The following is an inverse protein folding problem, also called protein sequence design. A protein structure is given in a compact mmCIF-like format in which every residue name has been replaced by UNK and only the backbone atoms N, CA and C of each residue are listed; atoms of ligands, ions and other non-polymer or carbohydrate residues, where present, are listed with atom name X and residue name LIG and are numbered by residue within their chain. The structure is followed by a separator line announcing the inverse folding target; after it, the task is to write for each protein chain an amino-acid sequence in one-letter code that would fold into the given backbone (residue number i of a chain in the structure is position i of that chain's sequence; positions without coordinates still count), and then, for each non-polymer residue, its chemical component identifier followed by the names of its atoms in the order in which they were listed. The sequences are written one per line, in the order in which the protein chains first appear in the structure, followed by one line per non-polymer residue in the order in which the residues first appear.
data_IF_599570972689
#
_entry.id   IF_599570972689
#
_cell.length_a   1.000
_cell.length_b   1.000
_cell.length_c   1.000
_cell.angle_alpha   90.00
_cell.angle_beta   90.00
_cell.angle_gamma   90.00
#
_symmetry.space_group_name_H-M   'P 1'
#
loop_
_entity.id
_entity.type
_entity.pdbx_description
1 polymer ?
#
# COMPACT_ATOMS: atom_id res chain seq x y z
N UNK A 1 -55.66 16.36 49.34
CA UNK A 1 -54.70 17.31 47.76
C UNK A 1 -53.51 17.52 47.81
N UNK A 2 -52.87 16.61 46.89
CA UNK A 2 -51.38 16.98 46.67
C UNK A 2 -50.78 15.43 46.26
N UNK A 3 -51.04 14.85 44.80
CA UNK A 3 -50.47 13.55 44.47
C UNK A 3 -50.53 12.99 42.62
N UNK A 4 -51.25 14.37 42.43
CA UNK A 4 -51.43 14.05 40.77
C UNK A 4 -50.68 15.05 39.85
N UNK A 5 -49.50 15.72 40.00
CA UNK A 5 -48.15 16.05 39.78
C UNK A 5 -47.16 16.07 39.34
N UNK A 6 -46.58 14.10 39.88
CA UNK A 6 -45.21 14.13 39.64
C UNK A 6 -45.42 12.46 38.61
N UNK A 7 -46.59 12.40 38.06
CA UNK A 7 -46.10 11.37 37.00
C UNK A 7 -46.20 11.74 35.84
N UNK A 8 -46.92 12.93 35.54
CA UNK A 8 -46.68 13.23 33.84
C UNK A 8 -45.23 13.73 32.99
N UNK A 9 -44.52 14.39 34.09
CA UNK A 9 -42.88 14.96 34.03
C UNK A 9 -42.02 13.58 33.48
N UNK A 10 -42.01 12.65 33.75
CA UNK A 10 -41.37 11.29 33.90
C UNK A 10 -41.57 10.59 32.63
N UNK A 11 -42.63 10.49 31.82
CA UNK A 11 -43.44 10.33 30.78
C UNK A 11 -42.57 10.61 29.40
N UNK A 12 -43.08 11.94 29.38
CA UNK A 12 -42.21 12.81 28.52
C UNK A 12 -40.80 13.25 28.29
N UNK A 13 -39.93 12.81 29.09
CA UNK A 13 -38.54 12.87 29.23
C UNK A 13 -38.05 11.36 28.68
N UNK A 14 -38.89 10.18 28.78
CA UNK A 14 -38.32 9.53 28.18
C UNK A 14 -38.88 9.16 27.13
N UNK A 15 -39.57 9.54 26.28
CA UNK A 15 -40.04 9.75 24.69
C UNK A 15 -38.78 10.91 23.48
N UNK A 16 -38.37 11.71 24.42
CA UNK A 16 -37.39 12.85 24.19
C UNK A 16 -35.91 12.11 23.63
N UNK A 17 -35.61 10.55 24.24
CA UNK A 17 -34.41 9.53 24.26
C UNK A 17 -34.47 8.94 22.96
N UNK A 18 -35.74 8.85 22.74
CA UNK A 18 -35.77 7.35 21.57
C UNK A 18 -36.04 7.94 19.99
N UNK A 19 -35.59 9.69 19.84
CA UNK A 19 -35.73 9.74 18.33
C UNK A 19 -34.34 10.37 18.23
N UNK A 20 -33.00 9.50 19.03
CA UNK A 20 -31.76 10.26 18.42
C UNK A 20 -30.88 8.65 17.81
N UNK A 21 -31.48 7.94 17.61
CA UNK A 21 -30.87 6.51 16.71
C UNK A 21 -31.07 7.06 15.29
N UNK A 22 -31.11 8.23 14.40
CA UNK A 22 -30.62 7.93 12.72
C UNK A 22 -29.72 6.84 12.48
N UNK A 23 -30.75 5.55 12.08
CA UNK A 23 -30.02 4.77 11.48
C UNK A 23 -28.82 5.43 10.71
N UNK A 24 -27.68 5.69 10.30
CA UNK A 24 -26.58 5.74 9.42
C UNK A 24 -26.71 5.04 8.47
N UNK A 25 -27.09 4.95 6.92
CA UNK A 25 -27.05 4.31 5.99
C UNK A 25 -25.67 4.22 5.88
N UNK A 26 -25.57 2.60 5.79
CA UNK A 26 -24.12 1.91 5.26
C UNK A 26 -23.80 2.48 3.87
N UNK A 27 -22.76 2.91 3.85
CA UNK A 27 -22.28 4.04 2.38
C UNK A 27 -22.48 3.01 1.54
N UNK A 28 -23.21 3.49 0.38
CA UNK A 28 -23.34 2.74 -0.42
C UNK A 28 -22.18 1.56 -1.20
N UNK A 29 -22.28 0.00 -1.44
CA UNK A 29 -21.22 -0.54 -2.11
C UNK A 29 -21.51 -0.43 -3.69
N UNK A 30 -20.14 -0.69 -4.17
CA UNK A 30 -20.15 -0.47 -5.77
C UNK A 30 -20.14 -2.46 -5.88
N UNK A 31 -20.70 -2.43 -7.09
CA UNK A 31 -20.82 -3.44 -7.63
C UNK A 31 -20.31 -3.84 -8.83
N UNK A 32 -19.88 -3.18 -9.14
CA UNK A 32 -19.25 -2.82 -10.67
C UNK A 32 -18.03 -2.27 -10.38
N UNK A 33 -16.86 -2.48 -11.15
CA UNK A 33 -15.23 -1.73 -11.27
C UNK A 33 -15.50 0.08 -11.36
N UNK A 34 -16.72 0.08 -12.47
CA UNK A 34 -16.80 1.55 -13.29
C UNK A 34 -17.98 2.11 -11.85
N UNK A 35 -18.40 1.62 -11.25
CA UNK A 35 -19.36 2.19 -10.09
C UNK A 35 -18.68 2.50 -9.35
N UNK A 36 -17.46 1.71 -8.63
CA UNK A 36 -15.93 1.67 -7.82
C UNK A 36 -15.65 3.33 -7.92
N UNK A 37 -15.09 3.02 -9.37
CA UNK A 37 -14.31 4.22 -10.24
C UNK A 37 -14.99 5.62 -10.03
N UNK A 38 -16.41 5.18 -10.52
CA UNK A 38 -17.55 6.66 -10.13
C UNK A 38 -17.09 7.38 -8.91
N UNK A 39 -17.25 6.48 -7.87
CA UNK A 39 -17.00 6.47 -6.55
C UNK A 39 -16.18 7.87 -6.20
N UNK A 40 -14.91 7.47 -7.19
CA UNK A 40 -13.36 8.12 -6.67
C UNK A 40 -12.92 8.52 -7.76
N UNK A 41 -14.05 9.81 -8.35
CA UNK A 41 -13.10 10.06 -9.60
C UNK A 41 -12.26 10.53 -10.14
N UNK A 42 -11.11 10.26 -10.43
CA UNK A 42 -10.04 11.29 -10.54
C UNK A 42 -9.78 11.49 -12.04
N UNK A 43 -10.22 11.30 -12.93
CA UNK A 43 -10.04 11.68 -14.32
C UNK A 43 -10.47 13.13 -14.76
N UNK A 44 -10.84 14.15 -13.97
CA UNK A 44 -10.27 15.04 -14.30
C UNK A 44 -9.20 16.10 -13.44
N UNK A 45 -8.34 15.05 -12.63
CA UNK A 45 -7.22 15.97 -11.49
C UNK A 45 -5.71 16.21 -12.62
N UNK A 46 -5.56 15.35 -13.72
CA UNK A 46 -4.84 15.18 -15.12
C UNK A 46 -5.29 16.95 -15.48
N UNK A 47 -6.60 17.09 -15.74
CA UNK A 47 -6.93 18.23 -16.22
C UNK A 47 -5.90 20.01 -15.40
N UNK A 48 -5.60 19.76 -14.56
CA UNK A 48 -4.63 20.83 -13.64
C UNK A 48 -3.59 20.20 -12.93
N UNK A 49 -3.18 19.29 -13.28
CA UNK A 49 -1.82 18.43 -12.19
C UNK A 49 -1.07 17.29 -12.74
N UNK A 50 -1.05 17.69 -14.55
CA UNK A 50 -0.36 17.07 -15.55
C UNK A 50 0.88 16.39 -15.28
N UNK A 51 1.74 17.33 -14.55
CA UNK A 51 2.58 17.12 -13.93
C UNK A 51 2.69 15.97 -13.18
N UNK A 52 2.09 16.03 -12.01
CA UNK A 52 1.77 15.42 -11.11
C UNK A 52 1.42 13.93 -11.61
N UNK A 53 0.44 13.97 -11.95
CA UNK A 53 -0.10 12.96 -12.73
C UNK A 53 0.82 12.19 -13.81
N UNK A 54 1.55 12.95 -14.84
CA UNK A 54 2.57 11.94 -15.44
C UNK A 54 3.79 11.21 -14.64
N UNK A 55 4.50 12.29 -13.51
CA UNK A 55 5.01 11.14 -12.37
C UNK A 55 4.76 10.09 -11.80
N UNK A 56 3.28 10.21 -11.18
CA UNK A 56 2.14 9.19 -10.40
C UNK A 56 2.37 7.97 -11.53
N UNK A 57 1.97 8.15 -13.03
CA UNK A 57 1.83 7.24 -13.74
C UNK A 57 2.92 6.13 -14.19
N UNK A 58 4.26 7.41 -14.00
CA UNK A 58 5.22 6.54 -14.09
C UNK A 58 5.78 5.44 -13.08
N UNK A 59 4.95 5.58 -11.57
CA UNK A 59 5.40 4.96 -10.19
C UNK A 59 4.87 3.57 -10.37
N UNK A 60 5.57 3.06 -9.33
CA UNK A 60 4.83 1.68 -8.89
C UNK A 60 3.55 1.71 -8.21
N UNK A 61 3.16 2.70 -7.73
CA UNK A 61 1.64 2.95 -7.11
C UNK A 61 0.49 2.93 -8.41
N UNK A 62 0.94 3.30 -9.42
CA UNK A 62 -0.25 3.43 -10.50
C UNK A 62 -0.38 2.39 -11.17
N UNK A 63 0.60 0.73 -10.85
CA UNK A 63 0.79 0.11 -11.02
C UNK A 63 0.58 -1.68 -10.30
N UNK A 64 0.38 -0.88 -8.87
CA UNK A 64 0.00 -1.53 -7.76
C UNK A 64 -0.35 -2.76 -7.85
N UNK A 65 -1.56 -3.13 -8.58
CA UNK A 65 -2.31 -4.42 -8.28
C UNK A 65 -1.88 -5.13 -9.49
N UNK A 66 -1.17 -4.52 -10.52
CA UNK A 66 -0.70 -5.64 -11.89
C UNK A 66 0.33 -6.06 -11.75
N UNK A 67 1.62 -5.16 -10.95
CA UNK A 67 2.49 -5.95 -10.75
C UNK A 67 2.84 -6.45 -9.03
N UNK A 68 1.76 -7.18 -8.85
CA UNK A 68 1.37 -7.55 -7.33
C UNK A 68 0.42 -8.92 -7.44
N UNK A 69 0.37 -8.93 -8.82
CA UNK A 69 -0.73 -10.49 -9.35
C UNK A 69 -0.41 -12.10 -8.47
N UNK A 70 1.41 -11.90 -9.17
CA UNK A 70 1.64 -13.24 -8.62
C UNK A 70 1.24 -14.04 -6.96
N UNK A 71 1.81 -12.48 -6.60
CA UNK A 71 1.65 -12.92 -4.81
C UNK A 71 0.38 -12.73 -4.44
N UNK A 72 -0.42 -11.78 -4.66
CA UNK A 72 -2.13 -12.00 -4.61
C UNK A 72 -2.99 -13.41 -5.14
N UNK A 73 -2.56 -13.77 -6.18
CA UNK A 73 -2.17 -14.93 -6.82
C UNK A 73 -2.14 -16.13 -5.67
N UNK A 74 -1.11 -16.29 -5.39
CA UNK A 74 -0.47 -17.11 -4.55
C UNK A 74 -1.46 -17.14 -2.92
N UNK A 75 -1.93 -16.40 -2.59
CA UNK A 75 -2.76 -16.35 -1.17
C UNK A 75 -3.49 -16.61 -1.43
N UNK A 76 -4.18 -16.60 -2.62
CA UNK A 76 -5.57 -16.68 -2.90
C UNK A 76 -5.87 -18.63 -2.83
N UNK A 77 -4.69 -18.93 -4.42
CA UNK A 77 -4.91 -20.41 -4.76
C UNK A 77 -4.02 -21.40 -3.85
N UNK A 78 -3.22 -20.51 -3.46
CA UNK A 78 -2.13 -21.72 -2.24
C UNK A 78 -2.78 -21.63 -0.72
N UNK A 79 -2.71 -20.08 -0.77
CA UNK A 79 -3.30 -19.94 0.64
C UNK A 79 -4.34 -20.39 1.29
N UNK A 80 -5.35 -19.71 1.04
CA UNK A 80 -6.74 -19.42 1.06
C UNK A 80 -7.43 -21.26 0.58
N UNK A 81 -7.14 -21.62 -0.94
CA UNK A 81 -8.12 -22.56 -1.41
C UNK A 81 -7.30 -23.96 -0.72
N UNK A 82 -5.98 -23.86 -0.74
CA UNK A 82 -4.90 -25.14 -0.69
C UNK A 82 -4.54 -25.64 0.83
N UNK A 83 -4.45 -24.61 1.18
CA UNK A 83 -3.73 -24.51 2.65
C UNK A 83 -4.61 -24.47 3.75
N UNK A 84 -5.35 -23.35 3.93
CA UNK A 84 -6.49 -23.03 4.68
C UNK A 84 -8.26 -23.72 4.73
N UNK A 85 -8.34 -23.95 3.34
CA UNK A 85 -9.52 -24.39 3.00
C UNK A 85 -10.47 -23.29 3.26
N UNK A 86 -10.43 -22.11 3.52
CA UNK A 86 -10.81 -20.83 2.95
C UNK A 86 -11.59 -20.19 1.69
N UNK A 87 -12.97 -19.83 1.83
CA UNK A 87 -13.51 -19.40 0.48
C UNK A 87 -12.81 -18.24 1.00
N UNK A 88 -12.63 -17.13 -0.45
CA UNK A 88 -12.24 -16.13 -0.90
C UNK A 88 -13.52 -15.16 -0.58
N UNK A 89 -13.18 -13.79 0.35
CA UNK A 89 -14.17 -12.98 0.44
C UNK A 89 -13.56 -12.09 0.15
N UNK A 90 -14.32 -10.57 0.30
CA UNK A 90 -13.92 -9.18 0.69
C UNK A 90 -12.73 -9.08 1.72
N UNK A 91 -13.26 -9.47 2.95
CA UNK A 91 -12.55 -9.60 4.00
C UNK A 91 -10.83 -10.11 3.88
N UNK A 92 -11.18 -11.07 2.89
CA UNK A 92 -9.39 -11.61 3.11
C UNK A 92 -8.97 -11.43 1.77
N UNK A 93 -10.02 -10.54 0.57
CA UNK A 93 -8.72 -9.89 -0.63
C UNK A 93 -8.23 -8.60 0.11
N UNK A 94 -8.84 -8.15 0.60
CA UNK A 94 -8.33 -7.04 1.56
C UNK A 94 -7.50 -6.90 2.54
N UNK A 95 -6.64 -8.13 2.30
CA UNK A 95 -5.71 -8.50 3.27
C UNK A 95 -3.94 -7.84 2.49
N UNK A 96 -4.69 -7.54 0.53
CA UNK A 96 -3.61 -7.49 -0.15
C UNK A 96 -4.48 -6.00 -0.25
N UNK A 97 -5.80 -6.20 -1.10
CA UNK A 97 -6.16 -4.60 -1.71
C UNK A 97 -6.06 -3.40 -0.43
N UNK A 98 -6.29 -3.70 0.41
CA UNK A 98 -6.64 -2.20 1.51
C UNK A 98 -5.28 -1.96 1.01
N UNK A 99 -4.17 -2.27 0.27
CA UNK A 99 -2.94 -1.27 0.84
C UNK A 99 -2.77 -0.85 -1.49
N UNK A 100 -2.81 -2.31 -1.72
CA UNK A 100 -2.43 -1.99 -3.20
C UNK A 100 -3.51 -1.43 -4.38
N UNK A 101 -4.99 -1.51 -3.71
CA UNK A 101 -6.47 -0.78 -4.47
C UNK A 101 -7.16 -0.41 -3.48
N UNK A 102 -6.67 0.33 -2.64
CA UNK A 102 -7.66 1.20 -1.02
C UNK A 102 -8.97 1.19 -1.78
N UNK A 103 -9.77 1.49 -2.89
CA UNK A 103 -10.61 1.90 -3.41
C UNK A 103 -11.53 0.45 -3.37
N UNK A 104 -11.42 -0.48 -2.98
CA UNK A 104 -12.00 -1.86 -2.90
C UNK A 104 -12.34 -2.09 -1.36
N UNK A 105 -12.28 -1.18 -0.38
CA UNK A 105 -13.00 -0.78 0.61
C UNK A 105 -14.08 -0.78 0.00
N UNK A 106 -14.77 -0.13 -0.94
CA UNK A 106 -16.16 0.50 -0.96
C UNK A 106 -16.85 -0.62 -1.78
N UNK A 107 -15.75 -1.41 -2.58
CA UNK A 107 -16.90 -2.60 -3.22
C UNK A 107 -17.68 -3.63 -2.73
N UNK A 108 -18.74 -3.64 -3.23
CA UNK A 108 -19.82 -4.99 -2.43
C UNK A 108 -18.41 -6.61 -1.83
N UNK A 109 -19.57 -7.42 -1.60
CA UNK A 109 -19.23 -9.03 -1.24
C UNK A 109 -18.55 -9.39 -2.49
N UNK A 110 -20.24 -8.83 -3.48
CA UNK A 110 -19.53 -10.11 -4.97
C UNK A 110 -18.29 -9.02 -5.93
N UNK A 111 -18.77 -8.02 -6.26
CA UNK A 111 -17.23 -7.36 -7.22
C UNK A 111 -16.40 -7.85 -6.32
N UNK A 112 -15.74 -7.69 -5.00
CA UNK A 112 -14.56 -8.12 -4.59
C UNK A 112 -14.13 -9.66 -4.85
N UNK A 113 -14.93 -10.84 -4.30
CA UNK A 113 -14.85 -12.04 -5.30
C UNK A 113 -14.42 -12.01 -6.43
N UNK A 114 -15.13 -11.26 -7.48
CA UNK A 114 -15.29 -11.09 -8.74
C UNK A 114 -13.60 -10.67 -9.00
N UNK A 115 -13.26 -9.57 -8.68
CA UNK A 115 -11.99 -8.96 -8.62
C UNK A 115 -11.07 -9.54 -8.21
N UNK A 116 -10.83 -10.55 -7.08
CA UNK A 116 -10.22 -11.91 -7.10
C UNK A 116 -9.60 -12.70 -7.69
N UNK A 117 -11.42 -13.58 -8.04
CA UNK A 117 -11.05 -14.20 -9.72
C UNK A 117 -10.50 -13.61 -11.16
N UNK A 118 -10.64 -12.60 -11.02
CA UNK A 118 -9.61 -11.61 -11.97
C UNK A 118 -8.23 -12.13 -11.99
N UNK A 119 -7.89 -11.47 -10.67
CA UNK A 119 -6.53 -11.85 -10.43
C UNK A 119 -6.22 -12.95 -10.86
N UNK A 120 -6.78 -14.11 -10.24
CA UNK A 120 -6.23 -15.41 -10.85
C UNK A 120 -6.21 -15.75 -12.24
N UNK A 121 -7.25 -15.42 -13.00
CA UNK A 121 -7.19 -15.41 -14.16
C UNK A 121 -5.78 -14.63 -15.07
N UNK A 122 -5.73 -13.50 -14.51
CA UNK A 122 -4.51 -12.86 -15.17
C UNK A 122 -3.15 -12.98 -14.98
N UNK A 123 -2.99 -13.98 -14.03
CA UNK A 123 -1.53 -14.76 -13.67
C UNK A 123 -1.83 -15.70 -13.95
N UNK A 124 -2.59 -16.90 -14.25
CA UNK A 124 -2.54 -18.14 -14.82
C UNK A 124 -2.30 -18.39 -16.18
N UNK A 125 -3.27 -17.81 -16.56
CA UNK A 125 -3.92 -17.85 -18.31
C UNK A 125 -2.90 -16.57 -19.41
N UNK A 126 -1.58 -17.06 -19.68
CA UNK A 126 -0.63 -16.03 -19.65
C UNK A 126 -0.85 -15.69 -20.71
N UNK A 127 -0.85 -14.84 -21.80
CA UNK A 127 -1.27 -14.81 -23.04
C UNK A 127 -2.58 -15.06 -23.38
N UNK A 128 -3.25 -15.70 -23.04
CA UNK A 128 -4.66 -15.83 -23.05
C UNK A 128 -5.40 -14.20 -22.97
N UNK A 129 -6.66 -14.41 -23.85
CA UNK A 129 -7.42 -13.25 -24.09
C UNK A 129 -8.44 -12.43 -23.06
N UNK A 130 -8.53 -14.03 -22.48
CA UNK A 130 -9.17 -13.79 -20.70
C UNK A 130 -8.30 -12.97 -19.67
N UNK A 131 -6.75 -13.39 -19.98
CA UNK A 131 -6.03 -12.91 -19.28
C UNK A 131 -5.76 -11.33 -19.20
N UNK A 132 -5.80 -10.78 -20.80
CA UNK A 132 -5.20 -9.65 -21.33
C UNK A 132 -6.47 -8.84 -21.12
N UNK A 133 -7.79 -8.97 -21.09
CA UNK A 133 -9.02 -8.14 -20.44
C UNK A 133 -9.34 -8.41 -19.12
N UNK A 134 -8.77 -9.37 -18.56
CA UNK A 134 -8.69 -9.23 -16.76
C UNK A 134 -7.66 -8.21 -16.42
N UNK A 135 -5.93 -8.24 -16.97
CA UNK A 135 -5.12 -7.02 -16.54
C UNK A 135 -5.77 -5.68 -16.78
N UNK A 136 -6.23 -5.79 -17.96
CA UNK A 136 -7.26 -4.17 -18.10
C UNK A 136 -8.06 -3.82 -17.53
N UNK A 137 -8.89 -4.32 -16.85
CA UNK A 137 -9.76 -3.95 -15.83
C UNK A 137 -8.77 -3.95 -14.30
N UNK A 138 -8.00 -5.06 -14.20
CA UNK A 138 -7.18 -4.59 -12.95
C UNK A 138 -6.29 -3.45 -12.79
N UNK A 139 -5.64 -3.11 -14.27
CA UNK A 139 -5.02 -1.64 -14.46
C UNK A 139 -5.72 -0.50 -13.49
N UNK A 140 -6.92 -0.53 -13.99
CA UNK A 140 -7.80 0.77 -13.43
C UNK A 140 -7.70 0.24 -11.89
N UNK A 141 -7.75 -0.80 -11.28
CA UNK A 141 -7.40 -0.35 -9.85
C UNK A 141 -6.16 -0.49 -9.23
N UNK A 142 -5.52 0.74 -8.43
CA UNK A 142 -4.26 1.01 -8.39
C UNK A 142 -4.00 2.20 -6.92
N UNK A 143 -3.30 2.73 -6.53
CA UNK A 143 -2.76 3.44 -5.49
C UNK A 143 -3.02 4.56 -6.23
N UNK A 144 -4.22 5.46 -6.43
CA UNK A 144 -4.38 6.56 -7.01
C UNK A 144 -4.35 7.57 -6.48
N UNK A 145 -4.84 8.93 -6.82
CA UNK A 145 -4.27 10.04 -6.16
C UNK A 145 -5.72 10.41 -4.98
N UNK A 146 -6.85 9.52 -5.21
CA UNK A 146 -8.00 9.80 -4.02
C UNK A 146 -7.34 8.50 -2.48
N UNK A 147 -6.90 7.59 -3.28
CA UNK A 147 -6.35 6.56 -2.10
C UNK A 147 -5.43 7.08 -1.52
N UNK A 148 -4.41 8.38 -1.82
CA UNK A 148 -3.82 8.89 -0.65
C UNK A 148 -4.72 10.39 -0.55
N UNK A 149 -5.38 10.79 -1.60
CA UNK A 149 -5.37 12.45 -1.25
C UNK A 149 -7.59 12.17 -0.36
N UNK A 150 -7.73 11.07 -0.03
CA UNK A 150 -8.75 10.73 0.73
C UNK A 150 -8.56 9.53 1.21
N UNK A 151 -9.13 8.72 1.09
CA UNK A 151 -9.63 7.24 1.99
C UNK A 151 -8.30 7.27 3.16
N UNK A 152 -7.26 6.87 2.50
CA UNK A 152 -6.05 6.84 3.81
C UNK A 152 -5.55 7.98 4.61
N UNK A 153 -5.55 9.22 4.26
CA UNK A 153 -5.95 10.11 4.65
C UNK A 153 -7.23 10.20 6.06
N UNK A 154 -8.25 9.88 5.36
CA UNK A 154 -9.01 9.75 6.11
C UNK A 154 -9.18 8.63 7.23
N UNK A 155 -8.29 7.67 6.79
CA UNK A 155 -7.64 6.36 7.99
C UNK A 155 -6.81 6.77 8.72
N UNK A 156 -5.41 7.41 8.54
CA UNK A 156 -4.50 8.25 9.55
C UNK A 156 -5.45 8.75 10.49
N UNK A 157 -6.39 10.00 9.80
CA UNK A 157 -6.91 10.78 11.23
C UNK A 157 -7.99 10.59 11.21
N UNK A 158 -8.49 9.08 11.60
CA UNK A 158 -9.49 8.03 12.11
C UNK A 158 -9.90 9.16 13.12
N UNK A 159 -11.36 9.49 13.74
CA UNK A 159 -11.60 10.51 14.66
C UNK A 159 -11.55 12.47 14.54
N UNK A 160 -11.00 12.47 13.61
CA UNK A 160 -10.73 13.79 13.14
C UNK A 160 -11.14 14.59 11.53
N UNK A 161 -11.10 13.31 11.11
CA UNK A 161 -11.72 13.75 9.77
C UNK A 161 -12.93 13.14 9.45
N UNK A 162 -13.49 12.03 10.06
CA UNK A 162 -14.38 11.25 9.51
C UNK A 162 -14.39 10.02 8.70
N UNK A 163 -15.22 9.41 8.33
CA UNK A 163 -14.87 8.58 7.42
C UNK A 163 -14.72 9.25 5.78
N UNK A 164 -14.07 8.83 4.65
CA UNK A 164 -13.73 9.16 3.57
C UNK A 164 -15.33 9.90 2.67
N UNK A 165 -15.32 11.16 2.04
CA UNK A 165 -16.07 11.29 1.44
C UNK A 165 -15.76 11.73 0.24
N UNK A 166 -16.92 11.58 -0.69
CA UNK A 166 -16.51 11.72 -2.54
C UNK A 166 -16.49 13.06 -2.63
N UNK A 167 -15.66 13.34 -3.66
CA UNK A 167 -15.18 15.02 -3.94
C UNK A 167 -14.68 15.71 -3.27
N UNK A 168 -14.16 15.25 -1.83
CA UNK A 168 -13.37 15.71 -0.72
C UNK A 168 -11.84 15.61 -1.00
N UNK A 169 -10.63 16.43 -1.27
CA UNK A 169 -9.62 16.07 -1.42
C UNK A 169 -9.03 16.88 -0.06
N UNK A 170 -8.01 16.03 0.65
CA UNK A 170 -6.94 16.08 1.46
C UNK A 170 -5.53 16.37 0.94
N UNK A 171 -5.21 17.81 1.60
CA UNK A 171 -3.99 18.14 1.32
C UNK A 171 -2.91 19.09 2.70
N UNK A 172 -1.65 18.65 2.35
CA UNK A 172 -1.25 19.53 3.49
C UNK A 172 -0.95 20.91 3.56
N UNK A 173 -1.81 21.10 2.66
CA UNK A 173 -1.84 23.32 2.25
C UNK A 173 -3.32 23.40 3.06
N UNK A 174 -3.95 22.55 3.16
CA UNK A 174 -5.53 22.80 3.74
C UNK A 174 -6.50 23.86 2.47
N UNK A 175 -7.10 24.80 2.92
CA UNK A 175 -8.22 25.92 1.89
C UNK A 175 -7.48 26.53 1.48
N UNK A 176 -6.30 26.59 0.92
CA UNK A 176 -5.51 27.54 -0.15
C UNK A 176 -5.91 26.70 -1.59
N UNK A 177 -7.37 26.75 -1.76
CA UNK A 177 -8.07 26.21 -2.89
C UNK A 177 -8.51 28.04 -4.15
N UNK A 178 -7.81 27.36 -5.27
CA UNK A 178 -8.28 28.43 -6.66
C UNK A 178 -9.50 28.06 -6.88
N UNK A 179 -10.44 27.30 -6.40
CA UNK A 179 -12.07 27.10 -6.55
C UNK A 179 -12.09 25.72 -7.03
N UNK A 180 -11.66 24.76 -7.56
CA UNK A 180 -11.42 23.79 -8.63
C UNK A 180 -12.00 22.75 -7.68
N UNK A 181 -11.83 22.59 -6.47
CA UNK A 181 -12.62 21.54 -5.76
C UNK A 181 -12.45 21.90 -4.26
N UNK A 182 -12.96 21.00 -3.15
CA UNK A 182 -13.22 21.78 -1.65
C UNK A 182 -11.78 20.72 -1.56
N UNK A 183 -11.05 21.04 -0.41
CA UNK A 183 -9.29 21.04 0.29
C UNK A 183 -9.61 20.94 2.08
N UNK A 184 -9.30 19.81 2.10
CA UNK A 184 -9.66 19.86 3.78
C UNK A 184 -7.69 19.54 4.39
N UNK A 185 -7.28 20.34 5.34
CA UNK A 185 -5.78 20.47 5.74
C UNK A 185 -5.67 18.87 6.30
N UNK A 186 -4.98 17.63 5.57
CA UNK A 186 -4.30 16.89 6.52
C UNK A 186 -2.53 16.99 7.10
N UNK A 187 -2.48 17.29 8.03
CA UNK A 187 -0.58 17.30 8.66
C UNK A 187 -0.12 15.58 8.36
N UNK A 188 -1.16 14.77 8.23
CA UNK A 188 -0.84 13.55 8.49
C UNK A 188 -0.34 12.84 6.96
N UNK A 189 -0.60 13.55 5.99
CA UNK A 189 -0.19 13.30 4.49
C UNK A 189 1.71 13.84 4.16
N UNK A 190 2.14 14.38 5.75
CA UNK A 190 3.71 14.77 5.61
C UNK A 190 4.57 13.74 6.24
N UNK A 191 3.35 13.01 7.37
CA UNK A 191 4.58 12.46 8.27
C UNK A 191 4.58 10.96 7.85
N UNK A 192 5.89 10.41 8.21
CA UNK A 192 6.16 9.03 8.02
C UNK A 192 4.89 8.24 7.98
N UNK A 193 4.28 8.18 8.67
CA UNK A 193 3.10 7.55 9.87
C UNK A 193 2.04 7.47 8.84
N UNK A 194 2.30 7.94 7.51
CA UNK A 194 1.00 7.70 6.41
C UNK A 194 1.48 6.66 5.47
N UNK A 195 2.77 6.86 5.18
CA UNK A 195 2.75 5.79 4.45
C UNK A 195 2.63 4.51 4.68
N UNK A 196 3.52 4.48 6.20
CA UNK A 196 3.54 3.40 7.26
C UNK A 196 2.65 2.27 7.42
N UNK A 197 0.83 2.87 6.78
CA UNK A 197 0.00 2.61 6.96
C UNK A 197 -0.42 1.26 5.57
N UNK A 198 0.67 1.33 4.71
CA UNK A 198 0.90 0.19 3.65
C UNK A 198 1.94 -0.78 3.70
N UNK A 199 3.12 0.30 4.34
CA UNK A 199 4.44 0.20 4.41
C UNK A 199 4.98 -0.51 5.71
N UNK A 200 3.81 -1.10 5.83
CA UNK A 200 4.42 -1.71 7.32
C UNK A 200 4.00 -2.94 7.82
N UNK A 201 3.52 -3.06 9.46
CA UNK A 201 3.03 -3.60 10.02
C UNK A 201 1.44 -3.41 10.79
N UNK A 202 -0.03 -4.04 9.68
CA UNK A 202 -0.65 -3.48 10.23
C UNK A 202 -2.47 -4.09 10.32
N UNK A 203 -2.94 -3.76 11.22
CA UNK A 203 -4.50 -4.99 11.46
C UNK A 203 -5.44 -4.72 10.96
N UNK A 204 -5.80 -5.75 9.95
CA UNK A 204 -6.60 -6.09 9.28
C UNK A 204 -8.03 -6.25 10.13
N UNK A 205 -9.23 -6.34 9.51
CA UNK A 205 -10.28 -5.82 9.94
C UNK A 205 -11.33 -7.03 10.91
N UNK A 206 -10.50 -8.31 10.32
CA UNK A 206 -10.77 -9.20 11.37
C UNK A 206 -9.70 -9.38 12.49
N UNK A 207 -8.63 -8.69 12.68
CA UNK A 207 -7.73 -8.84 13.82
C UNK A 207 -6.47 -9.35 13.66
N UNK A 208 -6.67 -9.90 12.34
CA UNK A 208 -4.93 -10.47 12.02
C UNK A 208 -3.70 -9.60 11.58
N UNK A 209 -3.06 -9.91 11.93
CA UNK A 209 -1.31 -8.84 11.74
C UNK A 209 -0.78 -9.01 10.36
N UNK A 210 -1.11 -7.97 9.40
CA UNK A 210 -0.78 -8.08 8.34
C UNK A 210 0.60 -7.72 8.04
N UNK A 211 2.05 -8.39 7.78
CA UNK A 211 3.13 -8.30 7.53
C UNK A 211 3.77 -8.53 6.36
N UNK A 212 3.53 -7.85 5.14
CA UNK A 212 4.01 -8.06 4.14
C UNK A 212 5.46 -7.83 3.67
N UNK A 213 5.72 -6.08 4.45
CA UNK A 213 7.29 -5.67 4.44
C UNK A 213 7.54 -5.10 5.88
N UNK A 214 9.16 -4.78 5.84
CA UNK A 214 9.09 -4.76 7.33
C UNK A 214 9.76 -3.01 7.46
N UNK A 215 9.47 -2.46 6.45
CA UNK A 215 10.11 -1.25 6.13
C UNK A 215 9.77 0.01 7.39
N UNK A 216 8.49 -0.13 8.04
CA UNK A 216 8.34 1.08 8.63
C UNK A 216 9.21 0.72 10.36
N UNK A 217 9.10 -0.67 10.59
CA UNK A 217 9.90 -0.99 11.52
C UNK A 217 11.52 -1.27 11.48
N UNK A 218 11.76 -1.33 10.44
CA UNK A 218 13.66 -1.04 10.08
C UNK A 218 13.92 0.84 10.08
N UNK A 219 12.96 1.30 9.57
CA UNK A 219 13.12 2.68 9.55
C UNK A 219 12.84 3.33 11.17
N UNK A 220 12.25 3.19 11.73
CA UNK A 220 12.35 3.10 13.26
C UNK A 220 13.22 2.94 14.23
N UNK A 221 13.61 1.61 13.94
CA UNK A 221 14.49 0.93 14.69
C UNK A 221 16.25 0.86 14.50
N UNK A 222 16.42 1.45 12.91
CA UNK A 222 17.70 1.72 12.65
C UNK A 222 18.22 3.32 12.16
N UNK A 223 16.95 3.88 11.39
CA UNK A 223 17.40 5.31 11.21
C UNK A 223 16.80 6.33 12.28
N UNK A 224 15.66 6.60 12.64
CA UNK A 224 15.19 7.70 14.06
C UNK A 224 16.26 6.82 15.12
N UNK A 225 16.21 5.82 15.36
CA UNK A 225 17.02 5.29 16.93
C UNK A 225 18.15 5.55 16.94
N UNK A 226 19.14 5.77 15.59
CA UNK A 226 20.29 6.32 15.20
C UNK A 226 20.33 8.07 15.00
N UNK A 227 19.36 8.59 15.09
CA UNK A 227 19.29 10.44 15.04
C UNK A 227 18.86 10.94 13.73
N UNK A 228 18.13 9.79 12.89
CA UNK A 228 17.63 10.39 11.53
C UNK A 228 16.59 11.14 11.59
N UNK A 229 16.14 12.27 10.31
CA UNK A 229 14.81 12.97 10.88
C UNK A 229 14.18 13.67 9.89
N UNK A 230 14.87 12.88 8.59
CA UNK A 230 13.98 13.09 7.31
C UNK A 230 12.56 11.55 7.50
N UNK A 231 11.90 12.45 6.78
CA UNK A 231 10.35 11.58 6.61
C UNK A 231 10.16 10.55 5.52
N UNK A 232 10.02 9.60 5.32
CA UNK A 232 9.16 8.94 4.03
C UNK A 232 9.58 9.95 2.91
N UNK A 233 8.35 11.12 3.00
CA UNK A 233 8.20 11.73 1.86
C UNK A 233 9.30 12.93 1.71
N UNK A 234 10.33 13.23 2.64
CA UNK A 234 11.54 14.00 2.22
C UNK A 234 12.63 13.42 1.55
N UNK A 235 12.53 11.67 1.13
CA UNK A 235 13.29 11.04 0.48
C UNK A 235 12.80 10.72 -0.58
N UNK A 236 11.47 10.38 -0.38
CA UNK A 236 10.71 9.66 -2.10
C UNK A 236 9.86 10.58 -2.96
N UNK A 237 9.02 12.07 -2.29
CA UNK A 237 8.57 12.69 -2.36
C UNK A 237 9.52 13.93 -2.88
N UNK A 238 10.91 13.51 -3.18
CA UNK A 238 11.85 14.72 -3.83
C UNK A 238 11.91 15.17 -4.94
N UNK A 239 11.61 14.09 -5.83
CA UNK A 239 11.08 13.94 -7.12
C UNK A 239 9.21 13.97 -7.70
N UNK A 240 8.91 14.81 -6.57
CA UNK A 240 7.51 14.44 -6.96
C UNK A 240 6.83 13.07 -6.95
N UNK A 241 5.51 13.11 -7.36
CA UNK A 241 5.22 11.12 -7.40
C UNK A 241 5.53 10.59 -8.02
N UNK A 242 7.00 10.20 -8.29
CA UNK A 242 7.27 9.44 -8.75
C UNK A 242 7.27 8.30 -7.82
N UNK A 243 8.02 8.21 -6.70
CA UNK A 243 8.27 7.51 -5.54
C UNK A 243 9.32 6.82 -5.96
N UNK A 244 10.75 7.43 -6.39
CA UNK A 244 11.69 6.14 -6.68
C UNK A 244 12.20 4.99 -5.74
N UNK A 245 12.49 4.20 -6.00
CA UNK A 245 12.99 3.09 -5.12
C UNK A 245 13.62 2.20 -5.70
N UNK A 246 13.56 0.55 -5.35
CA UNK A 246 14.59 -0.33 -6.07
C UNK A 246 14.12 -0.30 -7.48
N UNK A 247 13.17 0.58 -8.11
CA UNK A 247 13.34 0.45 -9.38
C UNK A 247 14.06 1.37 -10.14
N UNK A 248 14.38 2.45 -9.67
CA UNK A 248 15.14 3.56 -9.93
C UNK A 248 16.61 3.53 -9.56
N UNK A 249 17.62 3.22 -10.58
CA UNK A 249 19.03 3.09 -10.64
C UNK A 249 19.71 3.63 -9.67
N UNK A 250 19.53 5.35 -10.11
CA UNK A 250 20.18 6.47 -9.60
C UNK A 250 19.48 6.35 -7.80
N UNK A 251 18.35 6.28 -7.81
CA UNK A 251 17.75 6.18 -5.87
C UNK A 251 18.69 4.93 -5.73
N UNK A 252 18.86 3.47 -6.38
CA UNK A 252 19.96 2.60 -5.50
C UNK A 252 21.23 2.72 -5.57
N UNK A 253 21.92 3.54 -6.27
CA UNK A 253 23.28 3.99 -6.42
C UNK A 253 23.60 5.11 -5.47
N UNK A 254 22.05 5.97 -5.03
CA UNK A 254 22.40 6.57 -3.50
C UNK A 254 22.09 5.95 -2.45
N UNK A 255 21.57 5.15 -2.32
CA UNK A 255 21.21 4.29 -0.94
C UNK A 255 22.22 3.56 -0.91
N UNK A 256 22.98 2.71 -2.22
CA UNK A 256 23.65 1.55 -1.73
C UNK A 256 25.44 2.15 -2.37
N UNK A 257 26.25 1.83 -0.88
CA UNK A 257 27.41 1.80 -1.37
C UNK A 257 27.96 0.72 -1.78
N UNK A 258 28.72 0.57 -2.66
CA UNK A 258 29.81 -0.81 -3.26
C UNK A 258 31.43 -1.07 -3.40
N UNK A 259 31.93 -1.16 -3.09
CA UNK A 259 33.48 -1.31 -2.85
C UNK A 259 34.00 -3.07 -3.10
N UNK A 260 34.75 -3.26 -4.13
CA UNK A 260 35.11 -4.45 -4.41
C UNK A 260 36.77 -4.37 -4.40
N UNK A 261 37.29 -5.26 -3.74
CA UNK A 261 38.55 -5.44 -3.54
C UNK A 261 39.27 -6.90 -3.99
N UNK A 262 40.42 -6.98 -4.50
CA UNK A 262 40.48 -8.70 -5.13
C UNK A 262 42.25 -8.66 -4.74
N UNK A 263 42.23 -9.89 -3.86
CA UNK A 263 43.61 -10.42 -3.26
C UNK A 263 43.62 -11.50 -4.18
N UNK A 264 44.97 -11.27 -5.15
CA UNK A 264 45.26 -12.13 -5.30
C UNK A 264 46.25 -13.57 -4.50
N UNK A 265 45.97 -14.65 -5.02
CA UNK A 265 46.48 -15.58 -4.47
C UNK A 265 46.77 -16.77 -5.05
N UNK A 266 47.55 -17.89 -4.57
CA UNK A 266 47.82 -18.97 -5.58
C UNK A 266 47.17 -20.40 -4.42
N UNK A 267 46.44 -20.68 -5.46
CA UNK A 267 45.22 -22.14 -4.89
C UNK A 267 46.34 -23.27 -5.28
N UNK A 268 46.43 -24.10 -4.20
CA UNK A 268 47.04 -25.53 -4.58
C UNK A 268 45.47 -26.10 -4.39
N UNK A 269 45.01 -26.73 -5.33
CA UNK A 269 43.69 -27.74 -5.22
C UNK A 269 43.95 -28.60 -4.07
N UNK A 270 43.41 -28.85 -3.32
CA UNK A 270 43.48 -30.04 -1.99
C UNK A 270 43.36 -31.09 -2.52
N UNK A 271 43.68 -32.67 -2.24
CA UNK A 271 43.82 -33.51 -2.20
C UNK A 271 42.84 -34.09 -3.55
N UNK A 272 42.50 -33.73 -4.78
CA UNK A 272 41.64 -34.42 -6.00
C UNK A 272 42.37 -35.94 -6.03
N UNK A 273 41.41 -36.56 -5.57
CA UNK A 273 42.10 -38.17 -5.78
C UNK A 273 42.77 -38.41 -7.26
N UNK A 274 43.83 -38.61 -7.18
CA UNK A 274 44.49 -38.58 -8.72
C UNK A 274 45.76 -38.10 -9.14
N UNK A 275 45.52 -36.88 -8.45
CA UNK A 275 46.18 -35.75 -9.32
C UNK A 275 47.95 -35.88 -7.84
N UNK A 276 48.67 -36.65 -8.46
CA UNK A 276 50.11 -36.79 -7.98
C UNK A 276 51.22 -35.68 -8.62
N UNK A 277 50.50 -34.51 -8.81
CA UNK A 277 51.43 -33.34 -9.26
C UNK A 277 51.51 -32.07 -8.37
N UNK A 278 52.07 -31.98 -6.89
CA UNK A 278 52.61 -31.02 -6.39
C UNK A 278 52.63 -29.59 -7.19
N UNK A 279 53.27 -29.29 -8.39
CA UNK A 279 52.95 -28.20 -9.02
C UNK A 279 52.47 -27.68 -9.65
N UNK A 280 50.53 -27.74 -9.28
CA UNK A 280 49.50 -27.21 -9.67
C UNK A 280 49.16 -26.51 -8.59
N UNK A 281 49.94 -24.89 -8.72
CA UNK A 281 49.33 -23.90 -8.10
C UNK A 281 48.48 -23.49 -9.27
N UNK A 282 47.02 -23.05 -9.07
CA UNK A 282 46.15 -22.71 -9.75
C UNK A 282 46.19 -20.86 -9.68
N UNK A 283 46.30 -20.09 -10.43
CA UNK A 283 46.36 -18.56 -9.99
C UNK A 283 44.81 -18.17 -9.57
N UNK A 284 44.67 -17.52 -8.76
CA UNK A 284 43.11 -17.61 -8.20
C UNK A 284 43.07 -16.16 -7.49
N UNK A 285 41.96 -15.63 -7.31
CA UNK A 285 41.47 -14.33 -6.10
C UNK A 285 40.46 -14.28 -5.52
N UNK A 286 40.81 -13.59 -4.34
CA UNK A 286 39.29 -13.78 -3.14
C UNK A 286 38.93 -11.77 -3.39
N UNK A 287 37.62 -12.19 -4.05
CA UNK A 287 36.94 -11.16 -4.21
C UNK A 287 36.23 -10.67 -3.22
N UNK A 288 36.33 -9.58 -2.48
CA UNK A 288 35.64 -9.08 -1.21
C UNK A 288 34.96 -7.89 -1.61
N UNK A 289 33.53 -7.75 -1.62
CA UNK A 289 32.53 -6.88 -1.72
C UNK A 289 31.86 -6.48 -0.10
N UNK A 290 32.33 -5.61 -0.21
CA UNK A 290 31.45 -4.36 0.83
C UNK A 290 30.40 -3.76 0.47
N UNK A 291 28.82 -3.98 1.02
CA UNK A 291 28.10 -3.32 0.53
C UNK A 291 27.81 -2.24 2.02
N UNK A 292 27.56 -1.56 1.82
CA UNK A 292 27.16 -0.49 2.81
C UNK A 292 25.52 0.65 2.26
N UNK A 293 24.24 0.17 3.21
CA UNK A 293 23.24 0.66 3.44
C UNK A 293 23.06 2.10 4.11
N UNK A 294 22.85 2.66 3.19
CA UNK A 294 23.06 4.57 3.41
C UNK A 294 21.44 5.22 2.95
N UNK A 295 20.42 4.01 3.10
CA UNK A 295 19.29 4.29 2.99
C UNK A 295 18.76 4.33 4.78
N UNK A 296 17.60 4.72 4.64
CA UNK A 296 16.66 4.86 6.11
C UNK A 296 16.06 3.79 6.61
N UNK A 297 16.27 2.83 5.78
CA UNK A 297 15.73 1.62 5.69
C UNK A 297 16.67 0.18 5.51
N UNK A 298 15.90 -1.13 6.09
CA UNK A 298 16.80 -1.84 5.45
C UNK A 298 16.25 -2.00 3.74
N UNK A 299 16.83 -2.84 2.87
CA UNK A 299 17.32 -2.94 1.59
C UNK A 299 18.25 -4.37 1.61
N UNK A 300 17.52 -5.69 0.67
CA UNK A 300 16.02 -5.04 -0.31
C UNK A 300 14.71 -5.32 0.95
N UNK A 301 13.75 -4.75 0.82
CA UNK A 301 12.38 -5.02 1.73
C UNK A 301 10.96 -4.83 0.75
N UNK A 302 10.59 -5.62 1.57
CA UNK A 302 8.76 -5.79 1.09
C UNK A 302 8.49 -6.53 -0.45
#
# INVERSE_FOLDING_TARGET
MGTAHKLTSLTIFILLLLIGAGAQASPKEADTIDELLEMFDESSCMECHEEVHAQWSDSWHAKSVVSSLGGIHNFIEIGLKKEWETPLTKGQLLKCLDCHAPVINFASEKLAIEIGEMIVTAFKEKDSAASKAAKEQLARLNVGCLACHNIKATEVARGYNGPAEQGMIYGPRGDETDGAHETLKSDDLVQSAFCMQCHGIYKASDGETINCNTLSGSYQNSYIANGGSKTCQDCHLEKGHLFPGGHDIDTVRQGIGLEVEITPYQHLPGKLEGVKDEKLWVPSAVVTVFIDNKTGHRVPDG
#
